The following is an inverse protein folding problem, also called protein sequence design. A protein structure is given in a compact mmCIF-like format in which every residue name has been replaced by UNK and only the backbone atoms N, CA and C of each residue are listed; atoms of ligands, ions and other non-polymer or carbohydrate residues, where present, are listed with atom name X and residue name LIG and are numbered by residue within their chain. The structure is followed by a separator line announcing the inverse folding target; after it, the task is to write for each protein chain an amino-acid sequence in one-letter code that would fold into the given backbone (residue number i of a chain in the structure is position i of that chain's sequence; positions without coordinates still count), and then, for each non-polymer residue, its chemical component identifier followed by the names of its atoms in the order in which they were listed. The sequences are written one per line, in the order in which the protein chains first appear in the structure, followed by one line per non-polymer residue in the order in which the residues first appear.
data_IF_203931693354
#
_entry.id   IF_203931693354
#
_cell.length_a   1.000
_cell.length_b   1.000
_cell.length_c   1.000
_cell.angle_alpha   90.00
_cell.angle_beta   90.00
_cell.angle_gamma   90.00
#
_symmetry.space_group_name_H-M   'P 1'
#
loop_
_entity.id
_entity.type
_entity.pdbx_description
1 polymer ?
#
# COMPACT_ATOMS: atom_id res chain seq x y z
N UNK A 1 -2.60 11.30 22.21
CA UNK A 1 -1.20 10.42 22.63
C UNK A 1 -0.79 9.88 21.64
N UNK A 2 0.70 9.24 21.84
CA UNK A 2 0.80 7.97 20.68
C UNK A 2 0.26 7.10 20.98
N UNK A 3 -0.38 6.45 22.15
CA UNK A 3 -1.44 5.59 22.07
C UNK A 3 -2.58 5.83 21.35
N UNK A 4 -2.91 6.55 21.16
CA UNK A 4 -4.37 7.31 20.23
C UNK A 4 -3.59 6.61 18.73
N UNK A 5 -2.45 7.08 18.41
CA UNK A 5 -1.72 6.70 17.41
C UNK A 5 -2.37 5.03 16.47
N UNK A 6 -1.53 4.86 17.76
CA UNK A 6 -1.27 3.14 17.61
C UNK A 6 -2.56 2.34 17.68
N UNK A 7 -3.74 2.88 18.85
CA UNK A 7 -5.16 2.31 18.99
C UNK A 7 -5.45 2.09 17.10
N UNK A 8 -5.83 3.88 16.77
CA UNK A 8 -6.38 3.79 15.25
C UNK A 8 -5.70 3.17 13.99
N UNK A 9 -3.57 3.00 13.89
CA UNK A 9 -3.56 2.28 13.14
C UNK A 9 -4.03 0.64 12.99
N UNK A 10 -3.97 0.08 14.77
CA UNK A 10 -4.43 -1.01 14.51
C UNK A 10 -5.75 -1.21 14.34
N UNK A 11 -6.82 -0.27 14.51
CA UNK A 11 -8.23 -0.80 14.22
C UNK A 11 -8.17 -0.64 12.64
N UNK A 12 -8.11 0.35 12.69
CA UNK A 12 -7.83 0.84 10.96
C UNK A 12 -7.00 -0.42 10.11
N UNK A 13 -6.15 -1.12 10.22
CA UNK A 13 -5.47 -2.26 9.64
C UNK A 13 -6.72 -3.47 10.24
N UNK A 14 -6.80 -4.12 11.23
CA UNK A 14 -7.65 -4.59 11.31
C UNK A 14 -9.17 -4.91 10.48
N UNK A 15 -9.31 -3.52 10.63
CA UNK A 15 -10.88 -3.29 9.46
C UNK A 15 -10.06 -3.49 8.22
N UNK A 16 -9.35 -2.96 7.65
CA UNK A 16 -8.35 -3.27 5.79
C UNK A 16 -8.58 -4.92 5.83
N UNK A 17 -7.94 -5.43 6.93
CA UNK A 17 -7.73 -6.87 6.78
C UNK A 17 -9.41 -7.85 6.89
N UNK A 18 -9.78 -7.00 7.25
CA UNK A 18 -11.47 -7.93 7.68
C UNK A 18 -11.92 -7.15 6.41
N UNK A 19 -11.59 -6.25 6.06
CA UNK A 19 -12.42 -6.26 4.25
C UNK A 19 -12.00 -7.06 3.18
N UNK A 20 -10.74 -6.90 3.02
CA UNK A 20 -9.68 -7.52 2.02
C UNK A 20 -10.18 -9.27 2.16
N UNK A 21 -10.36 -9.68 3.08
CA UNK A 21 -10.65 -11.14 3.59
C UNK A 21 -12.15 -11.40 2.76
N UNK A 22 -13.31 -10.58 2.70
CA UNK A 22 -14.47 -10.69 2.43
C UNK A 22 -14.16 -10.73 0.63
N UNK A 23 -13.71 -9.95 0.19
CA UNK A 23 -13.12 -10.07 -1.24
C UNK A 23 -13.00 -10.94 -1.43
N UNK A 24 -14.19 -12.04 -3.11
CA UNK A 24 -13.86 -13.55 -3.19
C UNK A 24 -12.76 -13.14 -4.52
N UNK A 25 -11.67 -13.95 -4.51
CA UNK A 25 -10.99 -14.43 -5.52
C UNK A 25 -11.48 -15.31 -6.62
N UNK A 26 -12.08 -14.84 -7.67
CA UNK A 26 -12.81 -15.16 -8.63
C UNK A 26 -12.27 -15.85 -9.92
N UNK A 27 -12.04 -17.01 -10.51
CA UNK A 27 -11.12 -17.00 -11.72
C UNK A 27 -12.50 -18.02 -12.68
N UNK A 28 -12.25 -17.64 -13.69
CA UNK A 28 -13.20 -18.76 -14.69
C UNK A 28 -13.06 -19.81 -15.29
N UNK A 29 -11.61 -20.09 -15.12
CA UNK A 29 -11.10 -21.60 -14.58
C UNK A 29 -10.18 -21.88 -13.99
N UNK A 30 -9.89 -23.20 -13.27
CA UNK A 30 -9.19 -23.72 -12.02
C UNK A 30 -7.43 -23.14 -12.37
N UNK A 31 -6.97 -22.22 -11.92
CA UNK A 31 -5.80 -21.63 -12.03
C UNK A 31 -4.84 -22.79 -11.81
N UNK A 32 -3.82 -22.63 -12.46
CA UNK A 32 -2.47 -23.81 -12.04
C UNK A 32 -1.70 -22.94 -11.04
N UNK A 33 -1.38 -24.09 -9.53
CA UNK A 33 -0.70 -23.12 -8.70
C UNK A 33 0.20 -22.08 -8.82
N UNK A 34 0.82 -22.52 -9.82
CA UNK A 34 1.78 -21.23 -9.78
C UNK A 34 1.24 -19.81 -10.03
N UNK A 35 0.50 -20.10 -10.81
CA UNK A 35 -1.03 -18.71 -11.47
C UNK A 35 -1.36 -18.01 -10.28
N UNK A 36 -2.00 -19.12 -9.41
CA UNK A 36 -2.55 -18.94 -8.54
C UNK A 36 -1.45 -18.42 -7.26
N UNK A 37 -0.76 -18.32 -6.75
CA UNK A 37 0.05 -18.00 -5.88
C UNK A 37 0.35 -16.89 -6.65
N UNK A 38 1.23 -16.45 -7.85
CA UNK A 38 1.73 -15.35 -8.54
C UNK A 38 0.53 -14.13 -8.04
N UNK A 39 -0.62 -14.71 -8.76
CA UNK A 39 -1.62 -13.33 -8.91
C UNK A 39 -2.05 -13.20 -6.91
N UNK A 40 -2.16 -14.04 -6.05
CA UNK A 40 -3.00 -13.85 -4.70
C UNK A 40 -1.27 -13.07 -4.34
N UNK A 41 0.23 -13.66 -4.37
CA UNK A 41 0.98 -12.28 -3.93
C UNK A 41 1.21 -10.76 -4.32
N UNK A 42 0.62 -10.94 -5.44
CA UNK A 42 0.75 -9.65 -6.30
C UNK A 42 -0.60 -8.68 -5.67
N UNK A 43 -2.06 -9.57 -5.30
CA UNK A 43 -2.81 -8.50 -4.36
C UNK A 43 -2.52 -8.71 -3.23
N UNK A 44 -2.22 -9.58 -2.44
CA UNK A 44 -1.55 -9.25 -1.33
C UNK A 44 -0.70 -7.91 -0.97
N UNK A 45 0.03 -8.19 -2.23
CA UNK A 45 1.38 -6.82 -2.37
C UNK A 45 0.78 -5.51 -2.29
N UNK A 46 -0.26 -5.45 -3.37
CA UNK A 46 -0.85 -4.41 -3.44
C UNK A 46 -1.97 -3.84 -2.63
N UNK A 47 -2.18 -4.71 -1.38
CA UNK A 47 -3.01 -4.54 -0.32
C UNK A 47 -2.01 -4.15 1.14
N UNK A 48 -0.88 -4.27 0.90
CA UNK A 48 0.01 -4.07 2.01
C UNK A 48 0.78 -2.87 1.53
N UNK A 49 0.81 -2.60 0.35
CA UNK A 49 1.14 -1.02 0.07
C UNK A 49 0.22 0.02 0.02
N UNK A 50 -1.27 -0.41 -0.52
CA UNK A 50 -2.20 0.49 -0.44
C UNK A 50 -2.99 0.98 0.88
N UNK A 51 -3.18 -0.05 1.77
CA UNK A 51 -3.58 0.26 3.14
C UNK A 51 -2.81 0.65 3.73
N UNK A 52 -1.45 1.24 3.87
CA UNK A 52 -0.72 2.51 4.66
C UNK A 52 -0.93 3.72 4.05
N UNK A 53 -0.80 3.99 2.70
CA UNK A 53 -1.25 4.95 2.14
C UNK A 53 -2.62 5.83 2.22
N UNK A 54 -3.76 4.93 2.11
CA UNK A 54 -5.25 5.23 2.25
C UNK A 54 -4.71 6.14 3.47
N UNK A 55 -4.50 5.29 4.71
CA UNK A 55 -5.09 5.91 5.82
C UNK A 55 -3.88 6.87 6.43
N UNK A 56 -2.27 7.04 5.97
CA UNK A 56 -1.67 8.20 5.91
C UNK A 56 -2.27 9.42 5.13
N UNK A 57 -2.84 9.32 3.88
CA UNK A 57 -3.68 10.14 3.16
C UNK A 57 -5.04 10.99 4.19
N UNK A 58 -5.89 10.08 4.67
CA UNK A 58 -6.71 10.03 5.55
C UNK A 58 -6.24 11.17 6.94
N UNK A 59 -5.00 11.21 7.49
CA UNK A 59 -4.48 11.93 8.61
C UNK A 59 -4.31 13.23 7.80
N UNK A 60 -3.29 13.20 7.08
CA UNK A 60 -3.08 14.36 6.23
C UNK A 60 -3.88 14.93 5.73
N UNK A 61 -5.33 14.74 4.99
CA UNK A 61 -6.76 15.43 5.52
C UNK A 61 -7.38 16.10 6.44
N UNK A 62 -7.07 15.28 7.44
CA UNK A 62 -7.60 16.16 8.65
C UNK A 62 -6.53 17.50 9.34
N UNK A 63 -5.40 16.87 8.61
CA UNK A 63 -4.47 18.06 9.54
C UNK A 63 -4.54 19.08 8.33
N UNK A 64 -5.09 19.07 7.07
CA UNK A 64 -5.08 19.97 5.98
C UNK A 64 -6.08 21.01 6.20
N UNK A 65 -7.50 20.21 6.83
CA UNK A 65 -8.57 20.62 7.13
C UNK A 65 -8.67 21.52 8.65
N UNK A 66 -8.06 21.16 9.66
CA UNK A 66 -7.61 21.77 10.78
C UNK A 66 -6.25 22.94 10.31
N UNK A 67 -5.85 23.17 9.64
CA UNK A 67 -4.99 24.16 8.90
C UNK A 67 -5.66 25.17 8.32
N UNK A 68 -6.78 24.76 7.28
CA UNK A 68 -7.01 25.82 6.44
C UNK A 68 -8.75 26.22 6.87
N UNK A 69 -8.79 25.61 7.88
CA UNK A 69 -10.26 26.09 8.58
C UNK A 69 -9.76 26.54 10.19
N UNK A 70 -8.44 26.95 10.17
CA UNK A 70 -8.03 27.69 11.51
C UNK A 70 -8.01 27.02 12.54
N UNK A 71 -8.84 26.35 13.00
CA UNK A 71 -8.78 25.57 14.05
C UNK A 71 -7.82 25.32 15.49
N UNK A 72 -8.58 26.24 16.71
CA UNK A 72 -7.79 26.45 17.41
C UNK A 72 -7.53 25.21 18.04
N UNK A 73 -5.96 24.83 18.47
CA UNK A 73 -5.84 24.34 19.22
C UNK A 73 -6.44 24.32 20.78
N UNK A 74 -6.61 23.72 21.28
CA UNK A 74 -7.21 23.70 22.81
C UNK A 74 -5.11 23.50 23.74
N UNK A 75 -4.43 23.12 23.34
CA UNK A 75 -3.01 23.34 23.98
C UNK A 75 -2.39 24.65 23.23
N UNK A 76 -2.99 25.49 22.27
CA UNK A 76 -2.41 26.67 22.34
C UNK A 76 -0.96 26.70 21.35
N UNK A 77 -0.75 25.55 20.36
CA UNK A 77 0.16 25.08 19.75
C UNK A 77 0.18 25.67 18.27
N UNK A 78 -0.69 26.04 17.96
CA UNK A 78 -1.67 27.06 16.38
C UNK A 78 -1.69 28.33 16.83
N UNK A 79 -2.01 28.80 18.03
CA UNK A 79 -2.82 30.18 18.27
C UNK A 79 -2.31 30.19 19.94
N UNK A 80 -1.83 31.40 20.13
CA UNK A 80 -1.71 31.78 22.15
C UNK A 80 -2.77 32.58 22.00
N UNK A 81 -3.68 32.47 23.04
CA UNK A 81 -4.57 33.44 23.48
C UNK A 81 -3.97 34.08 24.89
N UNK A 82 -3.86 35.27 24.52
CA UNK A 82 -3.97 36.25 26.03
C UNK A 82 -4.91 36.85 26.14
N UNK A 83 -5.15 37.34 27.68
CA UNK A 83 -6.02 37.93 28.58
C UNK A 83 -5.25 39.39 28.48
N UNK A 84 -6.08 40.69 28.37
CA UNK A 84 -5.67 41.89 28.58
C UNK A 84 -7.10 42.63 29.58
N UNK A 85 -6.27 43.22 30.74
CA UNK A 85 -7.90 44.07 31.41
C UNK A 85 -7.87 45.52 30.71
N UNK A 86 -8.82 45.77 30.08
CA UNK A 86 -9.03 47.05 29.35
C UNK A 86 -9.89 48.06 30.61
N UNK A 87 -9.37 49.43 30.43
CA UNK A 87 -9.85 50.50 31.61
C UNK A 87 -11.27 50.46 32.23
N UNK A 88 -12.18 49.55 31.43
CA UNK A 88 -13.12 49.43 32.12
C UNK A 88 -13.80 48.15 32.43
N UNK A 89 -13.39 47.17 33.06
CA UNK A 89 -13.48 45.46 33.57
C UNK A 89 -13.49 45.02 32.34
N UNK A 90 -13.63 45.04 30.85
CA UNK A 90 -13.59 44.89 29.82
C UNK A 90 -12.28 44.13 29.55
N UNK A 91 -12.63 42.66 29.27
CA UNK A 91 -11.38 41.83 29.15
C UNK A 91 -11.00 41.13 27.36
N UNK A 92 -10.04 41.98 26.78
CA UNK A 92 -10.08 41.19 25.59
C UNK A 92 -9.73 40.27 25.60
N UNK A 93 -9.80 39.63 24.66
CA UNK A 93 -9.50 38.10 24.11
C UNK A 93 -8.67 38.35 22.98
N UNK A 94 -6.94 38.27 23.22
CA UNK A 94 -6.46 38.86 21.53
C UNK A 94 -6.25 37.03 21.16
N UNK A 95 -5.91 36.72 20.22
CA UNK A 95 -5.22 35.64 19.49
C UNK A 95 -4.61 35.91 18.61
N UNK A 96 -3.24 35.34 18.97
CA UNK A 96 -1.98 35.25 17.88
C UNK A 96 -1.75 33.95 17.33
N UNK A 97 -0.90 34.09 16.20
CA UNK A 97 -0.30 33.16 15.90
C UNK A 97 0.56 32.77 16.06
N UNK A 98 1.01 31.06 15.98
CA UNK A 98 2.39 30.78 17.05
C UNK A 98 3.50 31.50 15.73
N UNK A 99 4.50 31.82 15.92
CA UNK A 99 5.65 31.77 15.21
C UNK A 99 6.84 31.32 15.85
N UNK A 100 7.35 30.14 15.32
CA UNK A 100 9.07 29.80 15.60
C UNK A 100 10.24 30.92 15.01
N UNK A 101 10.79 31.28 15.94
CA UNK A 101 11.43 32.20 14.89
C UNK A 101 13.15 31.12 15.33
N UNK A 102 13.96 31.17 14.06
CA UNK A 102 15.71 30.37 14.00
C UNK A 102 16.09 31.17 14.61
N UNK A 103 17.10 30.49 15.68
CA UNK A 103 17.94 31.29 16.40
C UNK A 103 19.38 31.71 15.77
N UNK A 104 19.38 30.98 14.08
CA UNK A 104 20.40 31.21 13.47
C UNK A 104 20.18 31.46 12.14
N UNK A 105 19.05 31.54 11.87
CA UNK A 105 18.67 31.98 10.83
C UNK A 105 17.54 33.18 10.55
N UNK A 106 17.59 34.18 9.88
CA UNK A 106 16.48 35.77 9.59
C UNK A 106 15.48 34.96 8.87
N UNK A 107 15.16 33.78 9.17
CA UNK A 107 13.57 33.28 8.58
C UNK A 107 12.60 32.82 9.74
N UNK A 108 11.67 33.23 9.75
CA UNK A 108 10.56 33.10 10.66
C UNK A 108 9.41 31.96 10.45
N UNK A 109 8.61 30.26 10.78
CA UNK A 109 8.05 30.16 10.94
C UNK A 109 6.56 30.32 11.11
N UNK A 110 5.60 30.73 10.39
CA UNK A 110 4.63 31.03 11.84
C UNK A 110 3.56 30.26 11.08
N UNK A 111 2.79 29.24 12.47
CA UNK A 111 1.72 28.59 12.27
C UNK A 111 0.63 29.44 11.24
N UNK A 112 0.46 30.26 10.91
CA UNK A 112 -0.56 30.42 10.04
C UNK A 112 -0.34 30.36 8.45
N UNK A 113 0.68 30.22 8.08
CA UNK A 113 1.49 30.12 6.49
C UNK A 113 1.84 28.55 6.41
N UNK A 114 2.81 28.19 7.36
CA UNK A 114 3.30 27.07 7.24
C UNK A 114 2.82 25.99 8.58
N UNK A 115 1.84 24.57 8.45
CA UNK A 115 1.95 24.02 9.53
C UNK A 115 2.58 22.89 9.45
N UNK A 116 3.50 22.50 8.98
CA UNK A 116 4.87 21.99 9.21
C UNK A 116 6.26 22.98 10.27
N UNK A 117 6.19 23.92 10.30
CA UNK A 117 6.57 24.57 11.16
C UNK A 117 7.31 23.70 12.55
N UNK A 118 8.59 23.54 13.07
CA UNK A 118 8.49 22.32 14.30
C UNK A 118 10.13 23.61 14.62
N UNK A 119 10.46 23.37 15.85
CA UNK A 119 11.55 23.27 16.81
C UNK A 119 11.49 22.57 17.59
N UNK A 120 13.25 22.02 17.90
CA UNK A 120 13.69 21.06 19.06
C UNK A 120 12.90 21.32 20.25
N UNK A 121 11.91 20.26 21.07
CA UNK A 121 11.55 20.19 21.86
C UNK A 121 12.02 20.50 22.91
N UNK A 122 12.15 21.69 24.17
CA UNK A 122 12.71 22.19 25.04
C UNK A 122 11.74 22.21 26.24
N UNK A 123 12.57 22.23 27.46
CA UNK A 123 11.86 22.48 28.98
C UNK A 123 12.38 23.79 29.63
N UNK A 124 11.26 24.80 29.83
CA UNK A 124 11.91 26.23 30.19
C UNK A 124 11.84 26.22 31.43
N UNK A 125 12.85 26.73 32.60
CA UNK A 125 12.36 26.86 34.10
C UNK A 125 11.47 28.27 34.39
N UNK A 126 10.72 29.09 33.29
CA UNK A 126 9.95 30.05 33.17
C UNK A 126 8.98 29.99 31.93
N UNK A 127 7.87 30.32 32.39
CA UNK A 127 6.66 30.40 31.08
C UNK A 127 6.81 31.88 30.89
N UNK A 128 6.82 32.17 29.45
CA UNK A 128 6.63 33.33 28.62
C UNK A 128 5.48 33.18 28.47
N UNK A 129 4.29 34.67 29.01
CA UNK A 129 3.06 34.92 29.15
C UNK A 129 3.65 35.60 26.86
N UNK A 130 4.21 35.67 26.36
CA UNK A 130 3.99 36.40 24.55
C UNK A 130 4.00 35.09 24.02
N UNK A 131 2.99 35.87 22.93
CA UNK A 131 2.60 35.27 21.66
C UNK A 131 3.46 34.61 20.83
N UNK A 132 5.06 35.25 20.75
CA UNK A 132 5.88 35.02 20.31
C UNK A 132 7.02 33.66 20.96
N UNK A 133 7.11 32.72 20.66
CA UNK A 133 8.64 31.93 21.03
C UNK A 133 9.99 32.92 20.81
N UNK A 134 10.25 33.70 21.50
CA UNK A 134 11.53 34.02 21.05
C UNK A 134 12.79 32.66 22.26
N UNK A 135 13.52 32.32 21.23
CA UNK A 135 14.35 31.59 21.91
C UNK A 135 14.84 32.16 23.43
N UNK A 136 14.05 32.05 24.45
CA UNK A 136 15.36 32.35 25.45
C UNK A 136 16.59 32.12 25.34
N UNK A 137 17.41 32.74 26.15
CA UNK A 137 18.23 32.66 26.52
C UNK A 137 19.11 31.40 27.05
N UNK A 138 20.01 30.46 26.66
CA UNK A 138 20.23 29.18 27.16
C UNK A 138 20.63 29.12 28.43
N UNK A 139 20.52 29.76 29.33
CA UNK A 139 20.07 29.69 30.38
C UNK A 139 18.76 29.72 31.42
N UNK A 140 17.87 29.50 30.19
CA UNK A 140 16.53 29.47 31.09
C UNK A 140 16.18 27.82 30.17
N UNK A 141 16.93 27.30 29.68
CA UNK A 141 16.93 26.00 29.20
C UNK A 141 16.75 24.71 30.42
N UNK A 142 16.24 24.28 30.89
CA UNK A 142 16.18 23.25 31.54
C UNK A 142 17.05 21.82 31.12
N UNK A 143 16.02 21.47 29.87
CA UNK A 143 16.70 20.57 29.10
C UNK A 143 16.24 20.69 27.72
N UNK A 144 16.84 20.07 26.51
CA UNK A 144 16.38 19.68 25.31
C UNK A 144 16.27 18.20 25.29
N UNK A 145 15.08 18.24 24.62
CA UNK A 145 14.26 16.19 24.35
C UNK A 145 15.08 15.76 23.04
N UNK A 146 16.03 15.20 23.08
CA UNK A 146 16.96 14.80 21.80
C UNK A 146 15.42 14.01 21.19
N UNK A 147 15.24 13.82 19.50
CA UNK A 147 14.66 13.13 18.70
C UNK A 147 13.00 14.08 19.34
N UNK A 148 12.70 14.36 20.11
CA UNK A 148 11.21 15.41 20.30
C UNK A 148 11.71 16.64 20.20
N UNK A 149 9.84 17.29 19.23
CA UNK A 149 9.66 18.28 18.39
C UNK A 149 8.38 18.81 18.69
N UNK A 150 8.53 20.66 19.05
CA UNK A 150 7.29 21.01 18.90
C UNK A 150 6.97 21.53 17.62
N UNK A 151 5.26 21.69 17.32
CA UNK A 151 4.97 21.96 16.35
C UNK A 151 3.72 23.22 16.34
N UNK A 152 2.96 23.53 15.17
CA UNK A 152 1.55 23.83 15.10
C UNK A 152 0.64 23.17 15.69
N UNK A 153 0.37 21.68 15.58
CA UNK A 153 -0.29 21.16 15.56
C UNK A 153 0.46 20.00 16.94
N UNK A 154 -0.89 19.68 17.78
CA UNK A 154 -0.60 18.87 18.98
C UNK A 154 0.15 17.48 18.17
N UNK A 155 -0.34 17.02 16.74
CA UNK A 155 -0.49 15.51 15.82
C UNK A 155 0.90 15.92 15.44
N UNK A 156 1.39 16.70 14.57
CA UNK A 156 2.88 17.25 14.04
C UNK A 156 3.76 17.05 15.07
N UNK A 157 3.20 17.33 16.59
CA UNK A 157 4.47 17.62 17.75
C UNK A 157 4.72 16.11 17.89
N UNK A 158 3.54 15.01 17.66
CA UNK A 158 3.77 13.54 17.51
C UNK A 158 4.57 13.36 16.30
N UNK A 159 3.52 13.60 15.29
CA UNK A 159 4.29 12.50 14.13
C UNK A 159 5.76 13.25 13.76
N UNK A 160 6.51 14.86 13.93
CA UNK A 160 7.83 15.01 13.96
C UNK A 160 8.68 14.31 15.13
N UNK A 161 8.38 14.10 16.02
CA UNK A 161 9.46 13.71 16.80
C UNK A 161 9.55 11.78 16.59
N UNK A 162 10.71 11.75 17.46
CA UNK A 162 11.09 10.11 17.00
C UNK A 162 11.28 9.69 18.44
N UNK A 163 11.41 8.56 18.66
CA UNK A 163 11.63 7.88 20.40
C UNK A 163 12.79 7.76 20.76
N UNK A 164 14.07 8.25 20.36
CA UNK A 164 15.26 8.12 20.98
C UNK A 164 15.20 8.30 22.21
N UNK A 165 14.76 9.46 22.88
CA UNK A 165 14.91 9.49 24.67
C UNK A 165 14.47 8.26 24.94
N UNK A 166 13.54 7.76 24.65
CA UNK A 166 13.20 6.59 25.13
C UNK A 166 13.82 5.20 25.09
N UNK A 167 14.75 5.18 24.37
CA UNK A 167 15.74 4.57 24.23
C UNK A 167 16.96 4.45 25.63
N UNK A 168 17.39 5.89 25.61
CA UNK A 168 18.37 6.25 26.68
C UNK A 168 18.48 6.45 27.88
N UNK A 169 18.50 6.07 28.90
CA UNK A 169 18.36 5.85 30.31
C UNK A 169 18.68 7.21 30.14
N UNK A 170 19.64 8.20 30.07
CA UNK A 170 20.56 9.46 30.91
C UNK A 170 19.45 10.49 30.20
N UNK A 171 18.92 10.04 28.94
CA UNK A 171 17.43 10.95 28.05
C UNK A 171 16.47 11.52 29.82
N UNK A 172 16.04 9.85 29.53
CA UNK A 172 14.72 9.71 30.39
C UNK A 172 14.73 9.90 31.80
N UNK A 173 16.05 9.68 32.94
CA UNK A 173 16.25 10.21 33.86
C UNK A 173 16.49 11.79 33.99
N UNK A 174 17.03 12.39 33.32
CA UNK A 174 16.83 13.92 33.31
C UNK A 174 15.34 14.27 33.39
N UNK A 175 14.80 13.54 31.87
CA UNK A 175 13.10 14.05 31.86
C UNK A 175 12.04 13.80 32.95
N UNK A 176 13.01 12.72 33.68
CA UNK A 176 11.77 12.03 34.99
C UNK A 176 12.07 13.04 35.95
N UNK A 177 13.32 13.45 36.23
CA UNK A 177 13.89 14.54 37.16
C UNK A 177 12.83 15.82 37.25
N UNK A 178 12.86 16.03 35.97
CA UNK A 178 11.37 17.49 35.91
C UNK A 178 10.32 16.75 36.24
N UNK A 179 10.02 16.00 36.24
CA UNK A 179 8.34 15.36 37.41
C UNK A 179 7.93 15.83 38.57
N UNK A 180 6.81 16.24 39.08
CA UNK A 180 6.61 16.65 40.26
C UNK A 180 6.78 15.01 41.14
N UNK A 181 6.72 14.00 40.62
CA UNK A 181 6.49 12.84 40.91
C UNK A 181 7.52 11.58 39.94
N UNK A 182 8.17 11.42 41.77
CA UNK A 182 9.27 10.53 41.70
C UNK A 182 8.90 8.75 40.91
N UNK A 183 9.12 8.61 39.74
CA UNK A 183 8.50 7.47 38.60
C UNK A 183 9.66 6.50 38.28
N UNK A 184 9.88 5.82 38.70
CA UNK A 184 10.83 4.62 38.24
C UNK A 184 10.43 4.01 36.64
N UNK A 185 11.09 5.12 35.54
CA UNK A 185 10.99 4.19 34.26
C UNK A 185 12.17 4.02 33.87
N UNK A 186 11.87 2.77 32.99
CA UNK A 186 13.25 2.06 32.61
C UNK A 186 13.08 2.35 31.20
N UNK A 187 14.23 2.36 30.39
CA UNK A 187 14.26 2.85 28.58
C UNK A 187 13.37 1.27 28.46
N UNK A 188 12.90 1.59 27.02
CA UNK A 188 12.35 0.54 26.14
C UNK A 188 14.08 0.23 26.21
N UNK A 189 13.73 -1.53 26.04
CA UNK A 189 14.82 -2.28 25.09
C UNK A 189 14.51 -2.20 23.43
N UNK A 190 15.76 -2.07 22.96
CA UNK A 190 15.77 -2.62 21.43
C UNK A 190 15.12 -4.13 21.06
N UNK A 191 13.93 -3.35 20.49
CA UNK A 191 14.06 -5.04 19.66
C UNK A 191 14.83 -4.90 18.72
N UNK A 192 15.94 -6.17 18.89
CA UNK A 192 16.74 -6.31 17.51
C UNK A 192 16.19 -6.80 16.34
N UNK A 193 14.56 -6.89 16.11
CA UNK A 193 14.53 -7.63 14.77
C UNK A 193 13.33 -5.79 14.40
N UNK A 194 13.60 -4.93 15.15
CA UNK A 194 12.31 -3.65 14.48
C UNK A 194 12.59 -3.45 13.05
N UNK A 195 11.62 -2.95 12.52
CA UNK A 195 12.11 -2.83 10.86
C UNK A 195 12.38 -0.95 11.09
N UNK A 196 11.70 -0.07 12.29
CA UNK A 196 12.33 0.73 12.10
C UNK A 196 13.66 1.46 13.28
N UNK A 197 14.22 2.26 12.98
CA UNK A 197 15.30 3.09 13.48
C UNK A 197 14.93 3.64 14.25
N UNK A 198 16.15 3.95 15.78
CA UNK A 198 15.78 4.87 16.47
C UNK A 198 15.11 6.61 16.48
N UNK A 199 16.13 6.39 15.21
CA UNK A 199 16.10 8.17 14.58
C UNK A 199 14.68 8.31 13.59
N UNK A 200 13.93 7.25 12.99
CA UNK A 200 12.67 7.11 12.59
C UNK A 200 11.87 7.60 13.82
N UNK A 201 11.29 8.90 12.05
CA UNK A 201 10.21 9.86 12.73
C UNK A 201 8.74 9.08 13.48
N UNK A 202 7.80 9.28 13.84
CA UNK A 202 6.60 8.60 14.90
C UNK A 202 5.79 8.80 13.37
N UNK A 203 5.95 9.77 12.65
CA UNK A 203 5.29 9.65 11.11
C UNK A 203 5.76 8.42 10.23
N UNK A 204 6.80 8.09 10.23
CA UNK A 204 7.32 7.12 8.94
C UNK A 204 6.52 6.11 9.85
N UNK A 205 7.16 5.78 11.51
CA UNK A 205 6.28 4.11 11.66
C UNK A 205 4.67 4.23 11.47
N UNK A 206 3.89 5.70 11.50
CA UNK A 206 2.37 5.76 11.63
C UNK A 206 1.75 5.23 9.86
N UNK A 207 2.97 6.29 9.07
CA UNK A 207 2.48 5.79 8.21
C UNK A 207 2.70 4.50 7.01
N UNK A 208 2.97 3.85 7.99
CA UNK A 208 3.13 2.19 7.48
C UNK A 208 2.74 1.38 9.11
N UNK A 209 1.06 1.98 9.23
CA UNK A 209 0.35 1.61 10.38
C UNK A 209 0.79 0.82 11.29
N UNK A 210 2.50 1.69 11.86
CA UNK A 210 3.18 0.99 13.15
C UNK A 210 3.53 -0.69 12.72
N UNK A 211 3.16 -1.18 11.83
CA UNK A 211 3.33 -2.66 11.80
C UNK A 211 4.44 -2.86 11.21
N UNK A 212 5.20 -4.12 12.14
CA UNK A 212 6.47 -5.21 11.96
C UNK A 212 6.62 -5.31 10.77
N UNK A 213 5.36 -6.36 11.02
CA UNK A 213 5.37 -8.18 10.01
C UNK A 213 4.40 -7.80 9.39
N UNK A 214 3.78 -8.56 8.30
CA UNK A 214 3.24 -9.37 7.53
C UNK A 214 2.99 -10.10 7.52
N UNK A 215 1.87 -11.04 8.15
CA UNK A 215 2.12 -12.32 7.94
C UNK A 215 0.88 -13.17 7.44
N UNK A 216 1.08 -13.96 5.96
CA UNK A 216 0.19 -14.28 5.18
C UNK A 216 -0.16 -15.99 5.53
N UNK A 217 -1.53 -16.67 4.97
CA UNK A 217 -1.82 -17.71 5.15
C UNK A 217 -2.48 -18.05 3.70
N UNK A 218 -1.39 -18.59 2.68
CA UNK A 218 -1.92 -18.86 1.19
C UNK A 218 -2.11 -20.16 1.40
N UNK A 219 -2.95 -20.65 0.86
CA UNK A 219 -3.51 -22.64 0.75
C UNK A 219 -4.33 -22.55 -0.61
N UNK A 220 -3.47 -22.59 -1.76
CA UNK A 220 -4.16 -23.52 -3.17
C UNK A 220 -4.82 -24.77 -2.80
N UNK A 221 -4.43 -25.28 -1.80
CA UNK A 221 -5.60 -26.75 -1.72
C UNK A 221 -7.24 -26.43 -1.32
N UNK A 222 -7.28 -25.18 -0.56
CA UNK A 222 -8.52 -24.69 0.04
C UNK A 222 -9.09 -24.16 -1.34
N UNK A 223 -8.17 -23.14 -2.35
CA UNK A 223 -8.99 -23.18 -3.43
C UNK A 223 -9.35 -23.85 -4.37
N UNK A 224 -8.21 -24.48 -4.29
CA UNK A 224 -8.73 -25.66 -5.89
C UNK A 224 -9.99 -26.57 -5.33
N UNK A 225 -10.32 -27.15 -3.77
CA UNK A 225 -11.29 -27.73 -3.06
C UNK A 225 -13.07 -26.69 -4.00
N UNK A 226 -12.53 -25.10 -3.47
CA UNK A 226 -13.82 -24.43 -3.88
C UNK A 226 -13.98 -24.47 -5.65
N UNK A 227 -12.87 -24.16 -6.20
CA UNK A 227 -13.19 -23.80 -7.81
C UNK A 227 -13.20 -25.17 -8.55
N UNK A 228 -12.45 -25.88 -7.79
CA UNK A 228 -13.11 -27.33 -9.00
C UNK A 228 -14.10 -27.62 -9.53
N UNK A 229 -13.83 -27.71 -11.02
CA UNK A 229 -15.29 -28.32 -11.60
C UNK A 229 -16.06 -29.22 -11.21
N UNK A 230 -17.39 -29.40 -11.27
CA UNK A 230 -18.41 -30.70 -10.42
C UNK A 230 -18.25 -31.41 -11.53
N UNK A 231 -17.59 -31.13 -12.88
CA UNK A 231 -17.32 -32.22 -13.84
C UNK A 231 -16.45 -31.91 -14.81
N UNK A 232 -15.78 -32.41 -15.04
CA UNK A 232 -14.67 -32.58 -16.27
C UNK A 232 -15.05 -33.48 -17.74
N UNK A 233 -15.50 -32.54 -18.96
CA UNK A 233 -15.32 -33.01 -19.40
C UNK A 233 -13.87 -32.89 -20.48
N UNK A 234 -13.50 -33.90 -20.97
CA UNK A 234 -12.54 -34.07 -21.65
C UNK A 234 -12.66 -34.17 -23.15
N UNK A 235 -12.19 -33.63 -24.43
CA UNK A 235 -13.01 -33.71 -25.39
C UNK A 235 -11.69 -34.79 -25.90
N UNK A 236 -12.06 -35.81 -26.22
CA UNK A 236 -11.58 -36.90 -26.81
C UNK A 236 -11.95 -37.22 -28.50
N UNK A 237 -10.07 -36.15 -29.08
CA UNK A 237 -10.17 -36.32 -30.18
C UNK A 237 -9.80 -37.67 -30.69
N UNK A 238 -11.42 -38.31 -31.17
CA UNK A 238 -11.24 -39.72 -31.27
C UNK A 238 -10.81 -39.41 -32.93
N UNK A 239 -9.43 -40.03 -33.55
CA UNK A 239 -8.55 -39.83 -34.79
C UNK A 239 -9.13 -39.95 -35.98
N UNK A 240 -10.50 -41.22 -35.37
CA UNK A 240 -11.09 -42.47 -36.56
C UNK A 240 -12.77 -41.99 -36.13
N UNK A 241 -12.96 -40.62 -36.99
CA UNK A 241 -14.59 -40.98 -37.33
C UNK A 241 -14.56 -41.68 -38.47
N UNK A 242 -15.50 -42.92 -37.98
CA UNK A 242 -15.98 -43.83 -39.45
C UNK A 242 -16.87 -43.00 -40.23
N UNK A 243 -17.23 -42.14 -40.08
CA UNK A 243 -17.55 -41.56 -41.50
C UNK A 243 -16.57 -41.00 -42.41
N UNK A 244 -15.33 -40.54 -41.79
CA UNK A 244 -14.88 -40.08 -42.65
C UNK A 244 -14.11 -41.01 -43.03
N UNK A 245 -13.72 -42.11 -42.86
CA UNK A 245 -12.78 -43.52 -43.26
C UNK A 245 -14.03 -43.90 -44.02
N UNK A 246 -15.31 -43.46 -44.15
CA UNK A 246 -16.19 -44.11 -44.92
C UNK A 246 -16.18 -43.25 -46.29
N UNK A 247 -16.07 -42.16 -45.99
CA UNK A 247 -16.38 -41.35 -47.38
C UNK A 247 -14.98 -40.96 -48.24
N UNK A 248 -13.83 -41.32 -47.53
CA UNK A 248 -12.25 -42.07 -48.00
C UNK A 248 -12.67 -43.20 -49.07
N UNK A 249 -13.13 -44.27 -48.71
CA UNK A 249 -13.12 -45.18 -49.41
C UNK A 249 -14.59 -45.20 -50.62
N UNK A 250 -15.45 -44.60 -50.30
CA UNK A 250 -16.27 -44.17 -51.42
C UNK A 250 -15.61 -43.24 -52.35
N UNK A 251 -15.05 -42.35 -52.28
CA UNK A 251 -13.92 -41.32 -53.03
C UNK A 251 -12.81 -42.06 -53.91
N UNK A 252 -12.33 -42.68 -52.47
CA UNK A 252 -11.50 -44.14 -53.86
C UNK A 252 -12.00 -45.08 -54.83
N UNK A 253 -12.98 -45.51 -54.08
CA UNK A 253 -14.10 -46.17 -55.52
C UNK A 253 -14.37 -45.93 -56.44
N UNK A 254 -15.22 -44.74 -55.79
CA UNK A 254 -15.74 -43.68 -57.51
C UNK A 254 -14.24 -43.52 -58.24
N UNK A 255 -13.41 -42.27 -57.83
CA UNK A 255 -12.47 -42.39 -58.79
C UNK A 255 -11.74 -43.21 -59.83
N UNK A 256 -11.50 -44.64 -58.99
CA UNK A 256 -11.15 -45.45 -59.80
C UNK A 256 -11.52 -46.02 -60.89
N UNK A 257 -13.35 -46.50 -60.72
CA UNK A 257 -13.93 -46.41 -61.37
C UNK A 257 -14.17 -45.65 -62.96
N UNK A 258 -14.24 -44.33 -62.80
CA UNK A 258 -14.02 -42.96 -63.53
C UNK A 258 -13.37 -42.99 -64.27
N UNK A 259 -11.57 -42.92 -63.89
CA UNK A 259 -10.35 -42.89 -64.27
C UNK A 259 -10.24 -44.53 -64.94
N UNK A 260 -10.79 -45.66 -65.04
CA UNK A 260 -10.58 -46.95 -65.28
C UNK A 260 -11.63 -46.66 -66.95
N UNK A 261 -12.84 -46.33 -66.77
CA UNK A 261 -13.44 -45.96 -67.46
C UNK A 261 -12.92 -45.27 -68.73
N UNK A 262 -12.42 -43.76 -68.33
CA UNK A 262 -11.64 -42.77 -69.10
C UNK A 262 -10.93 -43.74 -69.97
N UNK A 263 -10.01 -44.11 -69.18
CA UNK A 263 -8.28 -44.94 -69.86
C UNK A 263 -9.20 -46.14 -70.87
N UNK A 264 -10.17 -46.58 -71.19
CA UNK A 264 -10.52 -47.89 -71.65
C UNK A 264 -10.81 -47.11 -72.80
N UNK A 265 -11.90 -46.46 -72.73
CA UNK A 265 -12.16 -45.27 -73.92
C UNK A 265 -10.87 -44.57 -74.71
N UNK A 266 -9.95 -44.24 -74.16
CA UNK A 266 -8.61 -43.81 -75.24
C UNK A 266 -8.48 -45.00 -75.76
N UNK A 267 -8.07 -45.60 -75.14
CA UNK A 267 -7.26 -47.25 -75.32
C UNK A 267 -8.44 -48.00 -76.41
N UNK A 268 -9.53 -47.89 -76.38
CA UNK A 268 -10.26 -48.47 -77.45
C UNK A 268 -10.40 -47.35 -78.70
N UNK A 269 -10.47 -46.25 -78.41
CA UNK A 269 -10.30 -45.55 -79.65
C UNK A 269 -8.72 -44.92 -80.42
N UNK A 270 -8.14 -45.82 -79.61
CA UNK A 270 -6.50 -45.79 -80.23
C UNK A 270 -6.35 -46.97 -80.81
N UNK A 271 -6.56 -47.67 -80.79
CA UNK A 271 -6.78 -49.50 -81.15
C UNK A 271 -7.78 -49.22 -82.05
N UNK A 272 -8.72 -48.58 -82.32
CA UNK A 272 -9.27 -48.57 -83.41
C UNK A 272 -9.21 -47.20 -84.55
N UNK A 273 -7.87 -46.71 -84.15
CA UNK A 273 -7.40 -45.93 -85.06
C UNK A 273 -6.22 -46.41 -85.57
N UNK A 274 -5.81 -47.41 -85.59
CA UNK A 274 -4.53 -48.10 -86.33
C UNK A 274 -5.41 -48.99 -87.15
N UNK A 275 -4.91 -48.78 -88.53
CA UNK A 275 -5.22 -49.33 -89.90
C UNK A 275 -4.40 -50.37 -90.09
N UNK A 276 -5.28 -51.46 -90.63
CA UNK A 276 -4.36 -53.20 -90.90
C UNK A 276 -3.10 -52.65 -91.75
N UNK A 277 -2.09 -52.36 -91.20
CA UNK A 277 -0.76 -52.70 -92.50
C UNK A 277 -1.18 -54.51 -91.90
N UNK A 278 -1.77 -55.17 -93.66
CA UNK A 278 -1.18 -56.17 -94.23
C UNK A 278 -1.05 -56.30 -95.09
N UNK A 279 0.78 -56.26 -95.38
CA UNK A 279 1.17 -56.87 -96.49
C UNK A 279 1.26 -57.83 -97.47
N UNK A 280 0.74 -57.74 -98.65
CA UNK A 280 0.87 -58.39 -99.46
C UNK A 280 0.70 -60.00 -100.22
N UNK A 281 -0.05 -60.82 -100.78
CA UNK A 281 0.21 -61.76 -102.07
C UNK A 281 1.04 -62.95 -101.25
N UNK A 282 1.12 -64.16 -101.81
CA UNK A 282 1.47 -65.09 -102.11
C UNK A 282 0.50 -66.59 -102.35
N UNK A 283 0.51 -66.69 -104.03
CA UNK A 283 -0.15 -68.10 -104.01
C UNK A 283 -0.73 -69.46 -103.49
#
# INVERSE_FOLDING_TARGET
SLESCCRLSKDYAIQSIDSFNKDLFISQEVLKESVFQSQINAIIQQFELSSPIEFSTQVALIRKMIAGNRFLSALQTNYMQWYMLWQNNVTLIVIHNRVFLDAQASSSCSCRIHIDCNIELMIFNQFRQSGVEYFPPDDKILMKIPGMSHSCLPVNTILLSTLECFYNQTCLNNLVSLLPTTVNFTVISELEQSRYKLNSTIQTIIDNLMIEEWVTDISYKKYYKQCAPISCTYFKNDKYDWKFVLTQLIGLLASIITVCSFIIQKIVKFVRRRPSQNTESIS
#
